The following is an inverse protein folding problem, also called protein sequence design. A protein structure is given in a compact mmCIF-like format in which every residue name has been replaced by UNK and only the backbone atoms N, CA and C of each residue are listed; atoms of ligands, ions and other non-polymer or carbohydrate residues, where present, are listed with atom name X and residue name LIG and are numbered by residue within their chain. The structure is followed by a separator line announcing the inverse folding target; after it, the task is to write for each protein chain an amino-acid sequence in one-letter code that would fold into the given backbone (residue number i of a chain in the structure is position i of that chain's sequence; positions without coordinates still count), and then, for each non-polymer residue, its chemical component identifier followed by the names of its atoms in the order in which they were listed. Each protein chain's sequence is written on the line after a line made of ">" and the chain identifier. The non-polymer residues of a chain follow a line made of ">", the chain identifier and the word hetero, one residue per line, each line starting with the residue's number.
data_IF_271118100181
#
_entry.id   IF_271118100181
#
_cell.length_a   1.000
_cell.length_b   1.000
_cell.length_c   1.000
_cell.angle_alpha   90.00
_cell.angle_beta   90.00
_cell.angle_gamma   90.00
#
_symmetry.space_group_name_H-M   'P 1'
#
loop_
_entity.id
_entity.type
_entity.pdbx_description
1 polymer ?
#
# COMPACT_ATOMS: atom_id res chain seq x y z
N UNK A 1 -19.45 -5.31 -7.72
CA UNK A 1 -19.41 -5.05 -6.03
C UNK A 1 -18.47 -4.08 -5.77
N UNK A 2 -18.33 -3.01 -5.80
CA UNK A 2 -17.21 -1.97 -4.85
C UNK A 2 -17.08 -2.61 -3.40
N UNK A 3 -15.18 -3.49 -3.22
CA UNK A 3 -14.72 -3.66 -2.09
C UNK A 3 -14.90 -2.33 -1.67
N UNK A 4 -15.56 -2.13 -0.18
CA UNK A 4 -15.70 -1.05 0.93
C UNK A 4 -14.18 -0.98 1.49
N UNK A 5 -13.82 0.00 0.91
CA UNK A 5 -12.58 0.64 1.26
C UNK A 5 -12.43 0.94 3.09
N UNK A 6 -12.37 -0.01 3.68
CA UNK A 6 -11.64 0.10 5.32
C UNK A 6 -10.91 1.31 5.22
N UNK A 7 -11.07 2.32 6.19
CA UNK A 7 -10.08 2.83 6.40
C UNK A 7 -10.13 3.29 8.21
N UNK A 8 -8.97 3.16 8.26
CA UNK A 8 -8.47 3.33 10.12
C UNK A 8 -7.10 4.03 10.04
N UNK A 9 -6.55 4.19 11.24
CA UNK A 9 -5.22 4.70 11.53
C UNK A 9 -4.12 3.30 11.71
N UNK A 10 -3.04 3.59 11.28
CA UNK A 10 -2.55 2.89 11.47
C UNK A 10 -0.88 2.49 12.33
N UNK A 11 -0.30 2.02 13.31
CA UNK A 11 1.00 2.08 13.44
C UNK A 11 2.06 1.28 13.04
N UNK A 12 3.29 1.43 12.85
CA UNK A 12 4.27 0.91 12.00
C UNK A 12 5.60 1.36 13.06
N UNK A 13 6.24 0.07 13.27
CA UNK A 13 7.18 0.31 14.17
C UNK A 13 7.04 1.14 15.45
N UNK A 14 5.68 0.96 16.10
CA UNK A 14 5.55 1.61 17.36
C UNK A 14 5.41 2.90 16.97
N UNK A 15 5.27 3.83 15.80
CA UNK A 15 4.69 5.54 15.75
C UNK A 15 3.69 5.15 14.50
N UNK A 16 2.74 5.96 14.74
CA UNK A 16 1.50 6.72 14.01
C UNK A 16 1.60 6.51 13.18
N UNK A 17 1.12 6.46 11.96
CA UNK A 17 1.36 6.70 10.79
C UNK A 17 0.67 7.94 9.78
N UNK A 18 1.46 8.99 9.52
CA UNK A 18 0.86 10.16 9.36
C UNK A 18 1.27 10.67 8.23
N UNK A 19 0.49 11.11 7.20
CA UNK A 19 0.91 11.69 6.03
C UNK A 19 1.70 12.75 5.59
N UNK A 20 3.04 12.49 5.59
CA UNK A 20 4.33 13.43 5.10
C UNK A 20 3.54 14.93 4.31
N UNK A 21 2.32 14.58 3.47
CA UNK A 21 1.72 15.99 2.93
C UNK A 21 0.21 16.06 3.42
N UNK A 22 -0.31 16.14 3.93
CA UNK A 22 -1.32 16.86 4.83
C UNK A 22 -1.57 16.47 6.46
N UNK A 23 -1.01 15.83 6.89
CA UNK A 23 -1.01 15.52 8.58
C UNK A 23 -1.89 14.47 8.96
N UNK A 24 -2.39 13.79 7.77
CA UNK A 24 -3.82 13.25 8.42
C UNK A 24 -3.30 11.73 8.35
N UNK A 25 -3.88 10.90 9.56
CA UNK A 25 -3.27 9.68 10.17
C UNK A 25 -4.34 8.62 9.85
N UNK A 26 -5.57 8.55 9.25
CA UNK A 26 -6.33 7.73 8.63
C UNK A 26 -5.98 7.68 7.27
N UNK A 27 -5.96 5.77 6.61
CA UNK A 27 -5.19 5.81 5.77
C UNK A 27 -6.77 4.08 5.39
N UNK A 28 -6.57 3.73 3.75
CA UNK A 28 -6.91 3.00 3.31
C UNK A 28 -5.91 1.86 2.69
N UNK A 29 -5.85 0.22 2.63
CA UNK A 29 -4.04 0.00 2.38
C UNK A 29 -4.96 -0.68 0.70
N UNK A 30 -4.33 -1.25 0.25
CA UNK A 30 -4.25 -1.66 -1.12
C UNK A 30 -3.10 -2.87 -1.07
N UNK A 31 -2.52 -4.09 -1.56
CA UNK A 31 -1.64 -4.52 -2.23
C UNK A 31 -1.40 -4.32 -3.78
N UNK A 32 0.26 -4.36 -3.81
CA UNK A 32 0.34 -3.99 -5.19
C UNK A 32 1.83 -4.68 -6.19
N UNK A 33 1.60 -5.75 -6.94
CA UNK A 33 2.84 -6.71 -7.26
C UNK A 33 3.84 -5.69 -7.95
N UNK A 34 4.70 -5.88 -7.90
CA UNK A 34 5.96 -5.66 -8.21
C UNK A 34 6.99 -6.08 -9.58
N UNK A 35 6.19 -6.34 -10.28
CA UNK A 35 6.48 -7.05 -11.29
C UNK A 35 7.44 -6.35 -12.82
N UNK A 36 8.16 -7.29 -12.70
CA UNK A 36 8.89 -6.57 -14.43
C UNK A 36 7.75 -6.70 -15.31
N UNK A 37 7.55 -6.01 -16.51
CA UNK A 37 6.16 -6.53 -17.36
C UNK A 37 7.22 -7.45 -18.36
N UNK A 38 7.78 -8.45 -18.40
CA UNK A 38 8.63 -9.40 -18.68
C UNK A 38 8.40 -10.81 -17.66
N UNK A 39 8.44 -10.97 -16.91
CA UNK A 39 8.71 -12.05 -15.93
C UNK A 39 7.23 -12.66 -15.62
N UNK A 40 6.39 -12.29 -15.99
CA UNK A 40 5.00 -12.67 -16.02
C UNK A 40 4.67 -14.10 -16.88
N UNK A 41 5.04 -13.81 -18.32
CA UNK A 41 5.17 -14.67 -19.32
C UNK A 41 6.60 -16.02 -18.83
N UNK A 42 7.16 -15.99 -17.81
CA UNK A 42 8.04 -16.72 -17.59
C UNK A 42 7.54 -17.92 -16.34
N UNK A 43 6.49 -17.35 -15.89
CA UNK A 43 5.93 -18.45 -14.59
C UNK A 43 6.22 -18.14 -13.88
N UNK A 44 7.58 -17.48 -12.80
CA UNK A 44 7.91 -16.79 -12.21
C UNK A 44 7.23 -16.32 -11.12
N UNK A 45 6.43 -16.72 -10.75
CA UNK A 45 4.82 -16.11 -9.85
C UNK A 45 5.38 -15.99 -8.23
N UNK A 46 6.41 -16.92 -7.75
CA UNK A 46 7.54 -17.71 -6.81
C UNK A 46 8.60 -15.79 -6.20
N UNK A 47 8.71 -15.38 -7.24
CA UNK A 47 9.23 -14.52 -6.96
C UNK A 47 9.15 -12.68 -6.60
N UNK A 48 7.74 -12.78 -6.85
CA UNK A 48 7.10 -11.49 -7.09
C UNK A 48 7.03 -10.53 -5.76
N UNK A 49 7.89 -9.62 -5.31
CA UNK A 49 7.64 -8.82 -4.60
C UNK A 49 6.41 -8.13 -4.49
N UNK A 50 5.97 -7.82 -3.35
CA UNK A 50 4.78 -7.39 -3.34
C UNK A 50 4.83 -6.20 -2.42
N UNK A 51 4.47 -4.80 -2.43
CA UNK A 51 4.37 -3.71 -1.49
C UNK A 51 2.94 -3.56 -0.99
N UNK A 52 2.80 -3.30 0.11
CA UNK A 52 1.60 -2.65 0.66
C UNK A 52 1.36 -1.48 0.59
N UNK A 53 0.55 -0.75 0.21
CA UNK A 53 0.08 1.05 0.03
C UNK A 53 -0.81 1.37 0.87
N UNK A 54 -0.39 2.17 2.16
CA UNK A 54 -0.81 2.82 2.75
C UNK A 54 -1.07 4.43 1.85
N UNK A 55 -2.74 4.47 1.47
CA UNK A 55 -3.31 5.44 0.87
C UNK A 55 -3.97 6.64 1.73
N UNK A 56 -3.34 7.62 1.96
CA UNK A 56 -4.26 8.66 2.93
C UNK A 56 -5.56 8.67 2.39
N UNK A 57 -6.71 8.80 3.25
CA UNK A 57 -7.65 9.10 3.26
C UNK A 57 -8.33 10.56 2.91
N UNK A 58 -7.42 11.55 2.55
CA UNK A 58 -7.89 12.90 2.67
C UNK A 58 -6.92 13.06 1.43
N UNK A 59 -6.20 13.17 0.97
CA UNK A 59 -5.55 13.85 -0.27
C UNK A 59 -4.92 12.31 -0.96
N UNK A 60 -5.07 11.03 -1.02
CA UNK A 60 -4.31 10.27 -1.94
C UNK A 60 -3.21 10.08 -2.07
N UNK A 61 -2.16 10.69 -0.89
CA UNK A 61 -1.17 10.01 -0.78
C UNK A 61 -0.55 8.54 -0.59
N UNK A 62 0.35 8.42 -1.07
CA UNK A 62 0.46 7.00 -1.34
C UNK A 62 1.68 6.39 -0.25
N UNK A 63 2.23 5.84 0.60
CA UNK A 63 3.21 5.41 1.20
C UNK A 63 3.05 3.55 0.58
N UNK A 64 4.38 3.82 0.14
CA UNK A 64 4.64 2.44 -0.22
C UNK A 64 5.76 1.61 0.54
N UNK A 65 5.08 0.08 1.25
CA UNK A 65 6.00 -0.30 1.80
C UNK A 65 6.51 -1.82 1.12
N UNK A 66 7.38 -2.28 1.11
CA UNK A 66 7.96 -3.51 0.67
C UNK A 66 8.04 -4.31 2.20
N UNK A 67 7.49 -5.76 1.36
CA UNK A 67 7.57 -6.95 2.42
C UNK A 67 8.73 -7.87 1.69
#
# INVERSE_FOLDING_TARGET
>A
MAQTKEVKTYSISGKTLTCPICNHTAFWTRETLMNTPGMTFLGIEWANRQAVNYICNNCGHILWFMK
#
